data_IF_138214960759
#
_entry.id   IF_138214960759
#
_cell.length_a   1.000
_cell.length_b   1.000
_cell.length_c   1.000
_cell.angle_alpha   90.00
_cell.angle_beta   90.00
_cell.angle_gamma   90.00
#
_symmetry.space_group_name_H-M   'P 1'
#
loop_
_entity.id
_entity.type
_entity.pdbx_description
1 polymer ?
#
# COMPACT_ATOMS: atom_id res chain seq x y z
N UNK A 1 2.96 8.43 1.21
CA UNK A 1 2.43 7.74 -0.21
C UNK A 1 1.19 6.93 -0.16
N UNK A 2 1.25 6.56 -1.10
CA UNK A 2 0.11 4.75 -1.47
C UNK A 2 0.79 3.84 -2.02
N UNK A 3 1.05 3.22 -0.57
CA UNK A 3 1.21 1.36 -0.94
C UNK A 3 0.87 0.59 -2.41
N UNK A 4 1.64 0.37 -3.20
CA UNK A 4 0.67 -0.27 -3.83
C UNK A 4 1.30 -1.83 -3.99
N UNK A 5 2.67 -2.21 -2.54
CA UNK A 5 3.06 -3.43 -2.81
C UNK A 5 4.17 -3.49 -1.45
N UNK A 6 4.12 -4.30 -0.68
CA UNK A 6 5.24 -4.74 0.26
C UNK A 6 5.66 -5.58 -0.49
N UNK A 7 7.21 -5.65 -0.24
CA UNK A 7 8.39 -6.57 -0.89
C UNK A 7 8.67 -7.11 0.43
N UNK A 8 8.45 -7.42 1.57
CA UNK A 8 9.37 -7.81 2.48
C UNK A 8 10.92 -7.59 2.27
N UNK A 9 11.40 -8.74 2.98
CA UNK A 9 13.15 -8.24 2.97
C UNK A 9 13.36 -8.37 1.56
N UNK A 10 14.21 -7.90 0.97
CA UNK A 10 14.70 -7.93 -0.71
C UNK A 10 16.59 -8.53 -0.32
N UNK A 11 17.21 -9.03 -0.66
CA UNK A 11 18.41 -9.40 -0.21
C UNK A 11 18.59 -8.46 -1.01
N UNK A 12 20.01 -8.04 -0.15
CA UNK A 12 21.26 -7.29 -0.95
C UNK A 12 22.13 -8.20 -0.52
N UNK A 13 22.84 -8.41 -1.91
CA UNK A 13 24.21 -8.72 -2.09
C UNK A 13 24.89 -8.53 -0.97
N UNK A 14 25.44 -9.42 0.05
CA UNK A 14 26.84 -8.87 0.86
C UNK A 14 27.78 -8.27 0.30
N UNK A 15 29.00 -7.19 0.92
CA UNK A 15 29.85 -6.52 0.01
C UNK A 15 30.45 -7.13 -0.06
N UNK A 16 30.80 -8.71 -0.53
CA UNK A 16 32.26 -8.84 -0.89
C UNK A 16 31.61 -10.35 -1.73
N UNK A 17 31.91 -9.83 -3.34
CA UNK A 17 31.79 -10.87 -4.27
C UNK A 17 30.64 -12.09 -4.57
N UNK A 18 29.31 -11.68 -4.44
CA UNK A 18 28.40 -12.98 -4.60
C UNK A 18 27.20 -11.93 -5.57
N UNK A 19 26.75 -12.71 -6.70
CA UNK A 19 26.09 -12.81 -7.71
C UNK A 19 24.72 -12.18 -7.27
N UNK A 20 24.41 -11.56 -6.20
CA UNK A 20 23.15 -10.69 -5.45
C UNK A 20 22.47 -9.38 -5.27
N UNK A 21 23.34 -8.72 -6.30
CA UNK A 21 22.88 -6.93 -6.66
C UNK A 21 21.57 -7.67 -7.71
N UNK A 22 21.46 -8.88 -8.76
CA UNK A 22 20.34 -9.18 -8.84
C UNK A 22 19.17 -9.16 -8.73
N UNK A 23 18.95 -9.53 -6.94
CA UNK A 23 17.41 -9.69 -7.13
C UNK A 23 16.78 -8.59 -6.70
N UNK A 24 17.54 -6.95 -6.28
CA UNK A 24 16.63 -5.99 -6.35
C UNK A 24 16.33 -5.23 -7.76
N UNK A 25 17.60 -5.45 -8.59
CA UNK A 25 17.50 -5.68 -10.26
C UNK A 25 16.70 -5.84 -10.44
N UNK A 26 16.28 -7.24 -10.25
CA UNK A 26 15.18 -8.47 -10.81
C UNK A 26 13.77 -7.55 -10.64
N UNK A 27 13.60 -7.06 -9.25
CA UNK A 27 12.31 -6.32 -8.39
C UNK A 27 12.18 -4.99 -9.20
N UNK A 28 13.01 -4.44 -9.53
CA UNK A 28 13.03 -3.01 -10.42
C UNK A 28 12.66 -3.39 -11.52
N UNK A 29 13.45 -4.37 -12.53
CA UNK A 29 12.69 -4.76 -14.02
C UNK A 29 11.51 -5.38 -13.79
N UNK A 30 10.65 -6.25 -12.27
CA UNK A 30 9.76 -6.42 -12.16
C UNK A 30 8.80 -5.27 -12.05
N UNK A 31 9.01 -4.18 -11.74
CA UNK A 31 8.53 -3.13 -11.71
C UNK A 31 8.06 -2.08 -12.41
N UNK A 32 9.26 -1.81 -13.50
CA UNK A 32 9.01 -1.52 -14.41
C UNK A 32 7.73 -2.09 -15.83
N UNK A 33 8.01 -3.65 -15.72
CA UNK A 33 7.18 -4.36 -16.19
C UNK A 33 5.40 -4.49 -15.97
N UNK A 34 5.20 -4.05 -14.66
CA UNK A 34 4.21 -4.08 -13.69
C UNK A 34 3.15 -2.89 -14.75
N UNK A 35 4.36 -1.54 -14.54
CA UNK A 35 4.04 -0.44 -15.34
C UNK A 35 3.56 -0.62 -16.74
N UNK A 36 4.16 -1.01 -17.29
CA UNK A 36 4.23 -1.78 -18.60
C UNK A 36 2.76 -2.32 -19.33
N UNK A 37 2.26 -3.33 -18.42
CA UNK A 37 1.20 -4.44 -18.31
C UNK A 37 0.12 -3.91 -17.40
N UNK A 38 0.30 -2.64 -16.83
CA UNK A 38 -1.00 -2.16 -16.15
C UNK A 38 -1.90 -1.49 -16.94
N UNK A 39 -0.98 -0.90 -18.14
CA UNK A 39 -1.58 -0.23 -19.31
C UNK A 39 -2.29 1.37 -18.62
N UNK A 40 -1.46 1.71 -17.59
CA UNK A 40 -2.11 2.98 -16.93
C UNK A 40 -1.48 4.54 -17.35
N UNK A 41 -1.78 5.46 -18.21
CA UNK A 41 -1.13 6.20 -17.88
C UNK A 41 -1.11 7.55 -17.05
N UNK A 42 0.05 8.54 -17.08
CA UNK A 42 -0.21 9.50 -15.72
C UNK A 42 -1.60 9.75 -15.58
N UNK A 43 -2.02 10.02 -14.70
CA UNK A 43 -3.45 10.38 -13.91
C UNK A 43 -3.52 10.81 -12.53
N UNK A 44 -4.41 11.68 -12.59
CA UNK A 44 -4.82 12.61 -11.67
C UNK A 44 -5.23 11.95 -10.28
N UNK A 45 -5.21 11.87 -9.16
CA UNK A 45 -5.46 11.38 -8.15
C UNK A 45 -6.23 12.79 -7.04
N UNK A 46 -7.24 12.29 -6.75
CA UNK A 46 -8.21 12.78 -5.51
C UNK A 46 -8.39 12.04 -3.92
N UNK A 47 -7.42 12.79 -2.97
CA UNK A 47 -6.93 12.01 -2.13
C UNK A 47 -8.99 12.96 -0.83
N UNK A 48 -8.95 12.08 -0.53
CA UNK A 48 -10.63 11.79 0.13
C UNK A 48 -11.11 10.96 1.00
N UNK A 49 -12.33 11.45 2.20
CA UNK A 49 -12.67 10.41 2.64
C UNK A 49 -11.83 10.00 4.08
N UNK A 50 -11.91 9.52 4.80
CA UNK A 50 -11.28 9.37 6.58
C UNK A 50 -11.75 7.71 6.76
N UNK A 51 -10.71 6.68 6.98
CA UNK A 51 -11.04 5.66 7.80
C UNK A 51 -9.83 5.38 8.44
N UNK A 52 -10.14 4.35 9.29
CA UNK A 52 -9.09 3.46 9.97
C UNK A 52 -9.17 1.98 9.96
N UNK A 53 -7.91 1.83 10.25
CA UNK A 53 -7.72 -0.43 10.65
C UNK A 53 -7.49 -0.41 11.60
N UNK A 54 -7.46 -1.54 12.05
CA UNK A 54 -8.59 -2.67 11.55
C UNK A 54 -9.84 -2.32 11.26
N UNK A 55 -10.30 -1.78 12.38
CA UNK A 55 -11.78 -0.87 12.16
C UNK A 55 -12.13 0.10 13.47
N UNK A 56 -13.17 0.57 13.60
CA UNK A 56 -13.83 1.95 14.77
C UNK A 56 -13.17 1.41 16.42
N UNK A 57 -13.71 -0.15 16.59
CA UNK A 57 -13.50 -0.50 18.35
C UNK A 57 -11.85 -0.84 18.66
N UNK A 58 -11.31 -0.85 17.50
CA UNK A 58 -9.88 -1.09 17.94
C UNK A 58 -8.96 -0.41 16.80
N UNK A 59 -8.77 0.88 16.36
CA UNK A 59 -7.95 1.82 16.01
C UNK A 59 -6.27 1.51 16.19
N UNK A 60 -6.17 1.37 15.00
CA UNK A 60 -4.33 1.29 14.78
C UNK A 60 -3.62 1.87 13.61
N UNK A 61 -4.35 2.16 12.66
CA UNK A 61 -4.30 3.34 11.42
C UNK A 61 -5.38 3.91 11.20
N UNK A 62 -4.75 5.33 11.30
CA UNK A 62 -5.72 6.66 10.31
C UNK A 62 -5.31 6.49 8.93
N UNK A 63 -6.27 6.64 7.81
CA UNK A 63 -6.32 6.82 6.94
C UNK A 63 -6.79 7.75 6.15
N UNK A 64 -6.31 7.92 4.94
CA UNK A 64 -6.88 9.19 3.59
C UNK A 64 -7.04 8.24 2.38
N UNK A 65 -8.87 7.70 2.14
CA UNK A 65 -9.22 7.17 0.72
C UNK A 65 -8.62 7.64 -0.61
N UNK A 66 -8.86 7.43 -1.57
CA UNK A 66 -8.81 8.26 -2.78
C UNK A 66 -10.07 8.14 -3.34
N UNK A 67 -10.42 8.91 -3.74
CA UNK A 67 -11.99 8.89 -4.55
C UNK A 67 -12.04 9.08 -6.16
N UNK A 68 -10.41 9.59 -6.46
CA UNK A 68 -10.12 9.36 -8.04
C UNK A 68 -9.12 8.93 -8.16
N UNK A 69 -8.82 8.15 -9.02
CA UNK A 69 -7.89 7.18 -9.43
C UNK A 69 -7.70 6.10 -8.73
N UNK A 70 -8.73 5.54 -7.98
CA UNK A 70 -8.50 4.64 -7.24
C UNK A 70 -8.58 3.04 -8.01
N UNK A 71 -9.25 3.00 -9.71
CA UNK A 71 -9.30 1.73 -10.53
C UNK A 71 -7.72 2.01 -10.68
N UNK A 72 -6.93 3.04 -11.95
CA UNK A 72 -5.96 2.94 -12.02
C UNK A 72 -4.63 2.47 -10.68
N UNK A 73 -4.73 2.74 -9.95
CA UNK A 73 -3.90 2.48 -8.57
C UNK A 73 -4.05 0.47 -8.39
N UNK A 74 -5.52 0.48 -8.45
CA UNK A 74 -5.79 -1.11 -8.52
C UNK A 74 -5.40 -1.82 -9.35
N UNK A 75 -5.16 -1.16 -10.71
CA UNK A 75 -4.56 -1.92 -11.78
C UNK A 75 -3.21 -1.89 -11.81
N UNK A 76 -2.72 -0.75 -11.48
CA UNK A 76 -0.99 -0.69 -10.86
C UNK A 76 -0.77 -2.11 -9.19
N UNK A 77 -1.49 -2.28 -8.54
CA UNK A 77 -1.23 -2.90 -7.20
C UNK A 77 -1.43 -4.51 -8.33
N UNK A 78 -2.50 -4.80 -8.68
CA UNK A 78 -2.96 -6.24 -9.67
C UNK A 78 -1.42 -6.34 -10.12
N UNK A 79 -1.06 -5.72 -11.30
CA UNK A 79 0.16 -5.89 -12.00
C UNK A 79 1.64 -6.27 -11.39
N UNK A 80 1.87 -5.46 -9.98
CA UNK A 80 2.97 -5.23 -9.19
C UNK A 80 2.92 -6.62 -8.67
N UNK A 81 1.59 -6.92 -8.10
CA UNK A 81 0.63 -8.02 -7.36
C UNK A 81 1.76 -9.80 -8.06
N UNK A 82 0.95 -9.63 -9.15
CA UNK A 82 1.37 -10.85 -10.60
C UNK A 82 3.36 -10.95 -10.74
N UNK A 83 3.38 -9.74 -10.82
CA UNK A 83 5.43 -9.50 -11.13
C UNK A 83 6.10 -9.82 -10.08
N UNK A 84 5.67 -9.40 -8.73
CA UNK A 84 6.83 -9.59 -7.72
C UNK A 84 6.67 -11.22 -6.88
N UNK A 85 4.99 -11.60 -7.12
CA UNK A 85 5.00 -12.86 -6.53
C UNK A 85 5.58 -14.19 -7.43
N UNK A 86 6.10 -14.13 -9.32
CA UNK A 86 6.47 -14.56 -9.69
C UNK A 86 7.93 -14.61 -9.39
N UNK A 87 8.76 -13.73 -8.62
CA UNK A 87 9.86 -13.71 -8.05
C UNK A 87 9.69 -14.52 -6.62
N UNK A 88 8.52 -14.54 -6.23
CA UNK A 88 8.74 -15.37 -4.57
C UNK A 88 8.69 -14.44 -3.75
N UNK A 89 8.19 -13.28 -4.03
CA UNK A 89 7.29 -12.70 -2.54
C UNK A 89 6.53 -13.17 -2.45
N UNK A 90 5.44 -12.56 -1.10
CA UNK A 90 4.53 -13.43 -0.48
C UNK A 90 3.06 -12.63 -1.44
N UNK A 91 2.26 -13.34 -1.56
CA UNK A 91 1.08 -13.18 -1.78
C UNK A 91 0.09 -11.33 -0.89
N UNK A 92 -0.31 -10.88 -1.46
CA UNK A 92 -1.03 -10.00 -0.26
C UNK A 92 -1.70 -10.96 0.41
N UNK A 93 -2.03 -10.90 1.64
CA UNK A 93 -3.22 -11.62 2.76
C UNK A 93 -4.44 -11.05 2.85
N UNK A 94 -4.96 -9.53 1.98
CA UNK A 94 -5.95 -8.75 2.06
C UNK A 94 -6.32 -8.26 0.89
N UNK A 95 -7.37 -7.86 0.64
CA UNK A 95 -7.67 -7.15 -0.66
C UNK A 95 -6.63 -5.43 -0.42
N UNK A 96 -6.71 -5.10 -1.70
CA UNK A 96 -5.86 -3.45 -1.57
C UNK A 96 -7.28 -2.57 -1.52
N UNK A 97 -6.78 -1.95 -0.45
CA UNK A 97 -7.22 -0.37 0.03
C UNK A 97 -6.69 0.49 -0.64
N UNK A 98 -6.54 1.08 -2.09
CA UNK A 98 -5.62 2.39 -2.25
C UNK A 98 -6.04 3.45 -0.94
N UNK A 99 -4.89 3.81 0.06
CA UNK A 99 -5.38 4.67 0.82
C UNK A 99 -3.85 5.22 1.16
N UNK A 100 -3.54 6.72 1.92
CA UNK A 100 -2.65 7.19 2.35
C UNK A 100 -2.68 6.90 3.97
N UNK A 101 -1.92 6.41 4.51
CA UNK A 101 -2.11 6.53 5.80
C UNK A 101 -1.21 7.84 6.44
N UNK A 102 -2.14 8.43 7.37
CA UNK A 102 -2.00 9.63 8.34
C UNK A 102 -0.99 9.34 9.64
N UNK A 103 -1.84 8.30 10.36
CA UNK A 103 -1.05 8.09 11.47
C UNK A 103 -1.45 7.07 12.15
N UNK A 104 -0.48 6.54 13.17
CA UNK A 104 -0.31 5.04 13.56
C UNK A 104 -1.26 5.34 15.29
N UNK A 105 -1.44 4.49 15.52
CA UNK A 105 -2.40 4.95 17.43
C UNK A 105 -1.71 3.67 17.65
N UNK A 106 -0.87 4.22 19.31
CA UNK A 106 -0.56 3.42 20.27
C UNK A 106 -0.66 3.41 21.44
N UNK A 107 -1.90 4.37 21.61
CA UNK A 107 -2.69 4.08 22.68
C UNK A 107 -3.50 4.23 22.62
N UNK A 108 -4.35 3.81 24.07
CA UNK A 108 -6.30 3.76 24.10
C UNK A 108 -6.33 5.60 24.12
N UNK A 109 -5.59 6.19 24.51
CA UNK A 109 -6.52 8.06 24.53
C UNK A 109 -6.06 8.42 23.45
N UNK A 110 -5.26 7.53 22.26
CA UNK A 110 -5.38 8.25 20.98
C UNK A 110 -6.27 7.38 20.20
N UNK A 111 -6.76 6.13 20.74
CA UNK A 111 -7.89 5.66 20.04
C UNK A 111 -9.41 6.59 20.59
N UNK A 112 -9.61 6.95 21.08
CA UNK A 112 -10.38 8.08 21.83
C UNK A 112 -10.36 8.91 20.99
N UNK A 113 -9.60 9.57 21.03
CA UNK A 113 -9.38 10.93 20.18
C UNK A 113 -10.01 10.95 18.90
N UNK A 114 -8.77 9.31 18.26
CA UNK A 114 -9.46 9.50 16.70
C UNK A 114 -10.99 9.22 16.53
N UNK A 115 -12.32 8.09 17.74
CA UNK A 115 -12.99 7.62 17.46
C UNK A 115 -14.11 9.12 17.52
N UNK A 116 -13.64 10.20 18.34
CA UNK A 116 -14.29 11.03 18.59
C UNK A 116 -14.47 11.91 17.24
N UNK A 117 -13.14 12.31 16.46
CA UNK A 117 -13.14 12.94 15.62
C UNK A 117 -13.76 12.12 14.34
N UNK A 118 -13.76 10.91 13.98
CA UNK A 118 -14.79 10.62 13.35
C UNK A 118 -16.62 10.09 13.35
N UNK A 119 -16.52 10.37 14.72
CA UNK A 119 -17.82 10.56 15.07
C UNK A 119 -18.65 12.01 14.48
N UNK A 120 -17.57 13.06 14.39
CA UNK A 120 -17.76 14.17 13.84
C UNK A 120 -18.17 14.34 12.39
N UNK A 121 -17.65 13.34 11.88
CA UNK A 121 -17.47 13.30 10.08
C UNK A 121 -18.13 11.78 9.58
N UNK A 122 -18.54 12.31 7.74
CA UNK A 122 -18.63 10.88 7.29
C UNK A 122 -17.88 9.90 6.91
N UNK A 123 -17.56 8.64 7.29
CA UNK A 123 -16.20 7.82 7.76
C UNK A 123 -16.38 6.29 7.22
N UNK A 124 -15.23 6.19 5.94
CA UNK A 124 -15.71 4.68 5.59
C UNK A 124 -14.86 3.81 6.32
N UNK A 125 -15.49 2.55 6.58
CA UNK A 125 -14.51 1.25 6.98
C UNK A 125 -13.78 0.06 6.24
N UNK A 126 -12.54 0.06 6.08
CA UNK A 126 -12.37 -0.98 4.99
C UNK A 126 -11.66 -2.42 5.32
#
# INVERSE_FOLDING_TARGET
HVTLKFLGDVARGDEDDSPNDSALDDVIAAGERAVDRAGVAPFDCAVGGLGVFPNRDYVSVVWAGIERGGDDLTALHRALEAETTALGVDPADHAFTPHVTLARVENAAGAEAVRDALDDGEVEVG
#
